data_IF_285542474859
#
_entry.id   IF_285542474859
#
_cell.length_a   1.000
_cell.length_b   1.000
_cell.length_c   1.000
_cell.angle_alpha   90.00
_cell.angle_beta   90.00
_cell.angle_gamma   90.00
#
_symmetry.space_group_name_H-M   'P 1'
#
loop_
_entity.id
_entity.type
_entity.pdbx_description
1 polymer ?
#
# COMPACT_ATOMS: atom_id res chain seq x y z
N UNK A 1 15.29 1.58 -4.65
CA UNK A 1 15.78 1.07 -3.46
C UNK A 1 14.20 -0.09 -3.21
N UNK A 2 14.15 -1.06 -2.43
CA UNK A 2 12.46 -1.50 -1.69
C UNK A 2 12.12 -0.88 -0.50
N UNK A 3 10.93 -0.95 -0.15
CA UNK A 3 10.56 -0.84 1.02
C UNK A 3 9.05 -1.81 1.05
N UNK A 4 9.22 -1.90 2.22
CA UNK A 4 7.59 -2.64 2.98
C UNK A 4 7.23 -2.00 3.82
N UNK A 5 5.69 -1.55 4.31
CA UNK A 5 5.48 -1.58 5.37
C UNK A 5 3.87 -2.03 5.87
N UNK A 6 3.54 -2.37 6.89
CA UNK A 6 2.18 -2.96 7.06
C UNK A 6 1.78 -1.82 8.05
N UNK A 7 0.09 -1.83 7.99
CA UNK A 7 -0.27 -0.35 9.11
C UNK A 7 -2.35 -0.66 9.33
N UNK A 8 -2.51 -0.42 10.48
CA UNK A 8 -3.79 -0.39 10.42
C UNK A 8 -4.67 0.66 10.95
N UNK A 9 -5.15 1.09 10.32
CA UNK A 9 -5.58 2.98 10.61
C UNK A 9 -6.04 3.17 12.27
N UNK A 10 -7.12 2.05 12.35
CA UNK A 10 -7.95 1.96 13.58
C UNK A 10 -7.84 0.60 14.50
N UNK A 11 -7.70 0.79 16.10
CA UNK A 11 -7.96 -0.37 16.20
C UNK A 11 -9.36 -0.45 16.71
N UNK A 12 -9.73 -1.83 16.36
CA UNK A 12 -11.48 -2.15 17.44
C UNK A 12 -11.38 -2.78 18.74
N UNK A 13 -11.94 -2.28 19.64
CA UNK A 13 -11.75 -2.67 20.86
C UNK A 13 -12.75 -3.68 21.49
N UNK A 14 -13.68 -4.45 20.17
CA UNK A 14 -14.68 -5.93 20.46
C UNK A 14 -14.17 -6.97 19.43
N UNK A 15 -14.17 -7.68 20.21
CA UNK A 15 -13.43 -9.24 19.86
C UNK A 15 -14.89 -9.75 18.45
N UNK A 16 -14.09 -9.95 17.36
CA UNK A 16 -14.60 -10.75 16.35
C UNK A 16 -15.29 -9.53 15.41
N UNK A 17 -14.63 -8.01 15.46
CA UNK A 17 -14.82 -7.27 14.36
C UNK A 17 -14.26 -7.68 13.24
N UNK A 18 -14.23 -7.43 12.24
CA UNK A 18 -13.43 -7.16 10.91
C UNK A 18 -12.75 -5.79 11.17
N UNK A 19 -10.93 -6.02 10.90
CA UNK A 19 -10.17 -5.22 10.89
C UNK A 19 -9.51 -4.68 9.74
N UNK A 20 -9.40 -3.57 9.29
CA UNK A 20 -8.90 -3.02 8.38
C UNK A 20 -7.18 -3.17 8.48
N UNK A 21 -6.04 -3.93 7.85
CA UNK A 21 -4.55 -4.12 7.83
C UNK A 21 -4.51 -3.65 5.78
N UNK A 22 -3.61 -2.42 6.28
CA UNK A 22 -3.00 -2.44 5.22
C UNK A 22 -1.19 -2.82 4.81
N UNK A 23 -1.37 -3.51 3.51
CA UNK A 23 0.49 -4.34 3.53
C UNK A 23 0.30 -3.53 2.03
N UNK A 24 1.99 -2.69 2.21
CA UNK A 24 2.42 -1.87 1.37
C UNK A 24 3.62 -2.25 0.68
N UNK A 25 3.99 -1.89 -0.79
CA UNK A 25 5.23 -2.33 -0.89
C UNK A 25 5.66 -1.72 -2.26
N UNK A 26 7.25 -1.34 -1.95
CA UNK A 26 7.27 -0.05 -3.31
C UNK A 26 8.77 -0.33 -3.80
N UNK A 27 9.24 -0.63 -5.13
CA UNK A 27 10.18 -0.39 -5.41
C UNK A 27 10.98 1.16 -6.12
N UNK A 28 11.64 1.09 -6.45
CA UNK A 28 12.14 2.67 -6.68
C UNK A 28 13.21 2.32 -7.58
N UNK A 29 13.14 2.67 -8.99
CA UNK A 29 14.01 2.56 -10.40
C UNK A 29 14.08 3.95 -10.83
N UNK A 30 15.75 4.25 -10.73
CA UNK A 30 16.02 5.32 -11.34
C UNK A 30 16.24 4.60 -12.97
N UNK A 31 15.71 5.38 -13.89
CA UNK A 31 15.74 5.46 -15.59
C UNK A 31 16.66 5.99 -15.27
N UNK A 32 16.81 7.43 -14.96
CA UNK A 32 18.01 8.39 -15.56
C UNK A 32 18.01 9.36 -14.07
N UNK A 33 19.04 10.17 -14.68
CA UNK A 33 19.11 11.35 -13.49
C UNK A 33 18.40 12.32 -13.15
N UNK A 34 16.96 12.02 -14.01
CA UNK A 34 15.85 13.25 -13.95
C UNK A 34 14.34 11.76 -13.99
N UNK A 35 14.91 10.94 -14.36
CA UNK A 35 13.35 10.26 -14.59
C UNK A 35 13.50 8.71 -13.63
N UNK A 36 12.40 9.00 -12.41
CA UNK A 36 12.27 7.78 -11.71
C UNK A 36 11.13 7.09 -11.76
N UNK A 37 11.21 6.05 -11.75
CA UNK A 37 9.96 4.86 -11.78
C UNK A 37 9.84 4.01 -10.73
N UNK A 38 8.19 4.36 -10.00
CA UNK A 38 8.13 3.59 -8.56
C UNK A 38 6.72 3.07 -8.81
N UNK A 39 6.94 2.08 -8.97
CA UNK A 39 6.11 0.35 -8.81
C UNK A 39 5.48 0.54 -7.34
N UNK A 40 4.16 0.17 -7.44
CA UNK A 40 3.82 -0.21 -5.94
C UNK A 40 2.72 -0.93 -5.89
N UNK A 41 2.41 -1.58 -4.93
CA UNK A 41 1.32 -2.20 -4.57
C UNK A 41 0.76 -2.21 -3.10
N UNK A 42 -0.48 -2.49 -2.95
CA UNK A 42 -1.16 -2.89 -1.73
C UNK A 42 -1.75 -3.53 -1.49
N UNK A 43 -2.21 -4.40 -0.39
CA UNK A 43 -3.04 -5.33 0.11
C UNK A 43 -4.19 -4.95 1.28
N UNK A 44 -4.86 -4.74 1.27
CA UNK A 44 -5.90 -3.90 1.85
C UNK A 44 -6.64 -5.13 2.19
N UNK A 45 -7.11 -6.00 4.03
CA UNK A 45 -7.82 -6.82 4.55
C UNK A 45 -8.92 -5.75 4.84
N UNK A 46 -10.37 -6.33 4.89
CA UNK A 46 -11.33 -6.29 5.63
C UNK A 46 -11.81 -4.21 5.48
N UNK A 47 -11.53 -3.54 3.86
CA UNK A 47 -11.70 -2.41 4.02
C UNK A 47 -12.99 -1.32 4.10
N UNK A 48 -12.51 -0.73 5.12
CA UNK A 48 -13.29 0.30 6.26
C UNK A 48 -14.03 -0.32 6.96
N UNK A 49 -13.20 -1.13 7.99
CA UNK A 49 -13.42 -2.43 9.19
C UNK A 49 -15.12 -3.74 8.60
N UNK A 50 -14.75 -3.82 7.79
CA UNK A 50 -16.78 -4.61 6.74
C UNK A 50 -16.04 -5.99 6.22
N UNK A 51 -16.86 -7.50 6.75
CA UNK A 51 -16.09 -8.16 6.30
C UNK A 51 -16.95 -8.28 4.63
N UNK A 52 -15.77 -8.47 3.87
CA UNK A 52 -16.02 -7.76 2.37
C UNK A 52 -15.17 -7.99 1.52
N UNK A 53 -14.07 -8.79 2.27
CA UNK A 53 -12.78 -9.24 1.33
C UNK A 53 -11.13 -8.37 1.52
N UNK A 54 -10.97 -8.92 0.78
CA UNK A 54 -9.63 -8.64 0.52
C UNK A 54 -9.24 -7.29 -1.10
N UNK A 55 -9.00 -5.97 -0.91
CA UNK A 55 -8.76 -5.53 -1.95
C UNK A 55 -7.03 -5.37 -2.22
N UNK A 56 -6.94 -5.50 -3.58
CA UNK A 56 -5.82 -5.65 -4.26
C UNK A 56 -5.52 -4.49 -5.16
N UNK A 57 -4.34 -3.39 -4.86
CA UNK A 57 -4.38 -2.23 -6.00
C UNK A 57 -2.86 -2.07 -6.22
N UNK A 58 -2.86 -1.64 -7.25
CA UNK A 58 -1.43 -1.24 -8.00
C UNK A 58 -0.97 0.26 -8.33
N UNK A 59 -0.34 0.68 -7.98
CA UNK A 59 0.28 2.19 -8.33
C UNK A 59 1.18 1.97 -8.99
N UNK A 60 1.41 2.93 -10.35
CA UNK A 60 2.57 3.65 -10.38
C UNK A 60 3.31 4.83 -10.27
N UNK A 61 4.06 5.33 -10.06
CA UNK A 61 4.70 6.55 -9.47
C UNK A 61 6.08 6.94 -10.58
N UNK A 62 5.73 8.02 -11.45
CA UNK A 62 6.49 8.62 -11.76
C UNK A 62 7.61 9.88 -12.00
N UNK A 63 8.16 10.12 -11.27
CA UNK A 63 8.90 11.38 -10.59
C UNK A 63 9.37 12.14 -11.86
N UNK A 64 9.65 13.43 -12.45
CA UNK A 64 10.59 14.05 -13.44
C UNK A 64 11.35 14.86 -12.52
N UNK A 65 12.53 15.35 -12.72
CA UNK A 65 13.10 16.39 -12.42
C UNK A 65 13.91 17.08 -13.63
N UNK A 66 13.94 18.95 -13.86
CA UNK A 66 13.74 19.32 -14.71
C UNK A 66 14.94 20.52 -14.45
#
# INVERSE_FOLDING_TARGET
MLSFAAGQPWITPLANTPEQTNFEGFYRVPINANITVSPGVMVITDPGNVNTGTLFQGVLRTTFSF
#
